data_IF_527564658919
#
_entry.id   IF_527564658919
#
_cell.length_a   1.000
_cell.length_b   1.000
_cell.length_c   1.000
_cell.angle_alpha   90.00
_cell.angle_beta   90.00
_cell.angle_gamma   90.00
#
_symmetry.space_group_name_H-M   'P 1'
#
loop_
_entity.id
_entity.type
_entity.pdbx_description
1 polymer ?
#
# COMPACT_ATOMS: atom_id res chain seq x y z
N UNK A 1 -6.59 -28.56 -7.70
CA UNK A 1 -6.82 -27.74 -6.89
C UNK A 1 -5.32 -27.44 -5.91
N UNK A 2 -4.55 -28.50 -5.84
CA UNK A 2 -3.14 -27.31 -4.90
C UNK A 2 -2.47 -27.24 -6.52
N UNK A 3 -2.42 -27.76 -7.30
CA UNK A 3 -1.62 -27.65 -8.23
C UNK A 3 -2.16 -25.93 -8.84
N UNK A 4 -3.19 -25.52 -9.02
CA UNK A 4 -4.19 -24.46 -9.75
C UNK A 4 -3.60 -23.53 -8.91
N UNK A 5 -3.73 -23.64 -6.96
CA UNK A 5 -3.63 -22.55 -6.19
C UNK A 5 -2.13 -22.34 -6.58
N UNK A 6 -0.97 -23.13 -6.74
CA UNK A 6 0.25 -22.68 -6.67
C UNK A 6 0.71 -22.08 -8.31
N UNK A 7 -0.10 -22.52 -9.15
CA UNK A 7 -0.21 -21.63 -10.15
C UNK A 7 -0.84 -19.96 -10.14
N UNK A 8 -1.90 -20.20 -9.81
CA UNK A 8 -1.99 -18.72 -9.19
C UNK A 8 -1.17 -18.09 -7.76
N UNK A 9 -0.69 -18.58 -7.16
CA UNK A 9 0.51 -17.81 -6.34
C UNK A 9 1.53 -17.16 -7.38
N UNK A 10 2.91 -18.46 -7.76
CA UNK A 10 3.21 -17.72 -8.79
C UNK A 10 2.33 -16.64 -9.86
N UNK A 11 1.46 -17.07 -10.35
CA UNK A 11 1.38 -15.83 -11.32
C UNK A 11 0.97 -14.42 -10.51
N UNK A 12 0.38 -14.06 -9.11
CA UNK A 12 0.40 -13.33 -8.47
C UNK A 12 1.57 -12.88 -7.50
N UNK A 13 2.87 -13.32 -7.32
CA UNK A 13 3.99 -13.26 -7.17
C UNK A 13 4.67 -12.44 -8.48
N UNK A 14 4.52 -13.13 -9.50
CA UNK A 14 5.21 -12.28 -10.38
C UNK A 14 4.44 -10.77 -11.53
N UNK A 15 3.68 -10.34 -10.69
CA UNK A 15 3.02 -9.09 -11.17
C UNK A 15 3.14 -8.19 -10.09
N UNK A 16 3.90 -8.37 -9.00
CA UNK A 16 4.40 -7.55 -8.22
C UNK A 16 5.48 -6.95 -8.45
N UNK A 17 5.96 -5.64 -8.40
CA UNK A 17 7.05 -4.68 -8.91
C UNK A 17 8.38 -5.65 -8.82
N UNK A 18 9.25 -5.26 -9.11
CA UNK A 18 10.54 -5.27 -8.69
C UNK A 18 10.55 -3.64 -8.10
N UNK A 19 11.76 -3.09 -7.45
CA UNK A 19 11.66 -2.34 -6.48
C UNK A 19 12.91 -1.19 -7.36
N UNK A 20 12.16 -0.30 -7.77
CA UNK A 20 12.70 0.93 -8.79
C UNK A 20 13.77 1.00 -8.00
N UNK A 21 15.02 1.66 -8.83
CA UNK A 21 16.06 2.43 -8.43
C UNK A 21 15.64 3.92 -8.74
N UNK A 22 15.28 4.98 -8.07
CA UNK A 22 14.92 6.43 -7.70
C UNK A 22 15.82 7.17 -6.91
N UNK A 23 16.76 7.93 -7.76
CA UNK A 23 17.09 9.08 -7.11
C UNK A 23 16.67 9.50 -5.98
N UNK A 24 17.45 9.74 -4.60
CA UNK A 24 16.65 10.29 -3.45
C UNK A 24 15.67 9.47 -2.82
N UNK A 25 15.22 8.52 -3.33
CA UNK A 25 14.13 7.84 -2.84
C UNK A 25 15.26 5.80 -2.31
N UNK A 26 15.06 5.78 -0.85
CA UNK A 26 14.53 4.60 -0.37
C UNK A 26 13.70 3.66 -0.20
N UNK A 27 13.73 2.28 -0.49
CA UNK A 27 12.15 1.36 -0.81
C UNK A 27 12.53 -0.04 -0.15
N UNK A 28 11.84 0.00 1.07
CA UNK A 28 12.07 -1.33 1.47
C UNK A 28 10.42 -1.80 1.57
N UNK A 29 9.53 -2.38 0.75
CA UNK A 29 8.26 -3.70 0.72
C UNK A 29 8.42 -4.98 1.50
N UNK A 30 8.00 -5.02 1.75
CA UNK A 30 7.02 -6.75 2.15
C UNK A 30 6.01 -6.61 1.53
N UNK A 31 5.31 -8.26 1.69
CA UNK A 31 4.47 -8.50 1.23
C UNK A 31 4.16 -10.26 1.83
N UNK A 32 3.15 -10.13 2.84
CA UNK A 32 2.80 -11.65 2.80
C UNK A 32 1.67 -11.63 3.59
N UNK A 33 0.98 -12.97 2.53
CA UNK A 33 -0.10 -13.01 2.28
C UNK A 33 -0.54 -14.22 3.54
N UNK A 34 -1.82 -14.49 3.66
CA UNK A 34 -2.84 -14.96 4.49
C UNK A 34 -2.72 -16.62 4.37
N UNK A 35 -2.55 -16.37 2.94
CA UNK A 35 -3.26 -18.15 2.14
C UNK A 35 -2.21 -17.70 0.82
N UNK A 36 -2.12 -19.06 0.13
CA UNK A 36 -1.22 -19.36 -0.71
C UNK A 36 -1.09 -17.80 -2.15
N UNK A 37 -2.59 -17.13 -2.08
CA UNK A 37 -3.16 -15.98 -2.47
C UNK A 37 -3.74 -14.94 -2.27
N UNK A 38 -3.48 -13.78 -2.31
CA UNK A 38 -3.73 -13.10 -1.42
C UNK A 38 -4.67 -11.79 -2.03
N UNK A 39 -5.47 -10.63 -1.42
CA UNK A 39 -6.25 -9.91 -1.85
C UNK A 39 -5.23 -8.53 -2.10
N UNK A 40 -4.20 -8.19 -1.58
CA UNK A 40 -3.00 -7.11 -1.30
C UNK A 40 -2.72 -6.89 -2.48
N UNK A 41 -2.76 -5.67 -3.30
CA UNK A 41 -1.86 -5.37 -4.28
C UNK A 41 -0.76 -4.12 -4.33
N UNK A 42 0.50 -4.19 -4.79
CA UNK A 42 1.56 -3.17 -5.00
C UNK A 42 1.71 -2.38 -6.00
N UNK A 43 2.20 -1.58 -6.59
CA UNK A 43 3.10 -1.23 -7.70
C UNK A 43 3.72 -0.25 -7.51
N UNK A 44 5.16 0.01 -7.97
CA UNK A 44 6.29 0.87 -7.55
C UNK A 44 6.44 1.26 -9.31
N UNK A 45 6.51 2.02 -9.32
CA UNK A 45 7.12 2.51 -11.11
C UNK A 45 7.49 4.20 -11.04
N UNK A 46 8.34 4.52 -11.58
CA UNK A 46 8.88 5.94 -11.73
C UNK A 46 7.99 6.22 -13.27
N UNK A 47 7.05 7.80 -12.86
CA UNK A 47 6.48 7.93 -14.19
C UNK A 47 7.89 8.71 -15.13
N UNK A 48 7.96 9.76 -14.74
CA UNK A 48 9.09 9.95 -14.71
C UNK A 48 10.37 10.37 -14.21
N UNK A 49 11.76 10.79 -15.06
CA UNK A 49 12.95 10.70 -13.90
C UNK A 49 12.41 11.55 -12.39
N UNK A 50 12.88 11.10 -11.40
CA UNK A 50 12.58 11.45 -10.07
C UNK A 50 10.99 11.77 -9.67
N UNK A 51 10.08 11.29 -10.17
CA UNK A 51 8.86 11.02 -9.60
C UNK A 51 8.59 9.46 -9.51
N UNK A 52 8.46 9.03 -8.34
CA UNK A 52 7.73 7.92 -8.35
C UNK A 52 6.33 7.88 -7.76
N UNK A 53 5.49 6.91 -8.35
CA UNK A 53 4.13 6.58 -8.31
C UNK A 53 4.44 4.94 -7.48
N UNK A 54 3.78 5.12 -6.45
CA UNK A 54 2.99 3.94 -5.44
C UNK A 54 1.76 3.82 -5.39
N UNK A 55 1.60 2.68 -5.37
CA UNK A 55 0.14 2.30 -5.49
C UNK A 55 0.11 1.20 -4.60
N UNK A 56 -0.61 1.43 -3.35
CA UNK A 56 -1.41 0.26 -2.51
C UNK A 56 -2.97 -0.21 -2.65
N UNK A 57 -3.55 -1.61 -2.90
CA UNK A 57 -4.65 -1.41 -2.33
C UNK A 57 -4.76 -3.03 -2.47
N UNK A 58 -6.23 -3.18 -0.89
CA UNK A 58 -6.49 -4.27 -0.78
C UNK A 58 -7.91 -4.81 -1.14
N UNK A 59 -7.95 -5.50 -1.73
CA UNK A 59 -9.48 -5.93 -2.21
C UNK A 59 -10.42 -7.31 -1.58
N UNK A 60 -11.72 -6.62 -1.55
CA UNK A 60 -12.29 -7.64 -0.26
C UNK A 60 -12.47 -9.16 -0.95
N UNK A 61 -12.08 -9.80 0.19
CA UNK A 61 -12.45 -10.83 0.22
C UNK A 61 -11.24 -12.00 0.73
N UNK A 62 -10.75 -13.17 0.21
CA UNK A 62 -10.15 -14.22 0.16
C UNK A 62 -9.68 -15.32 -0.86
N UNK A 63 -7.96 -15.26 -1.36
CA UNK A 63 -8.17 -16.75 -1.83
C UNK A 63 -8.11 -16.74 -2.63
N UNK A 64 -8.79 -17.22 -3.60
CA UNK A 64 -9.09 -17.34 -5.53
C UNK A 64 -9.67 -16.01 -5.78
N UNK A 65 -10.80 -15.96 -4.85
CA UNK A 65 -11.57 -14.63 -5.70
C UNK A 65 -10.65 -13.38 -5.43
N UNK A 66 -10.58 -13.20 -4.60
CA UNK A 66 -9.40 -12.11 -3.87
C UNK A 66 -8.07 -11.99 -5.30
N UNK A 67 -7.46 -13.09 -5.01
CA UNK A 67 -6.39 -12.94 -6.22
C UNK A 67 -6.69 -12.51 -7.97
N UNK A 68 -7.86 -12.85 -8.22
CA UNK A 68 -8.75 -12.71 -9.70
C UNK A 68 -8.75 -11.16 -9.43
N UNK A 69 -9.62 -10.69 -8.52
CA UNK A 69 -9.61 -9.18 -8.14
C UNK A 69 -8.24 -8.58 -8.47
N UNK A 70 -7.16 -8.72 -7.18
CA UNK A 70 -6.18 -8.61 -7.72
C UNK A 70 -5.66 -7.96 -9.55
N UNK A 71 -5.55 -9.11 -10.05
CA UNK A 71 -4.78 -9.34 -11.51
C UNK A 71 -6.06 -8.22 -12.07
N UNK A 72 -7.39 -8.59 -12.20
CA UNK A 72 -7.97 -7.39 -12.99
C UNK A 72 -7.56 -6.07 -12.69
N UNK A 73 -7.36 -5.78 -11.38
CA UNK A 73 -6.60 -4.27 -10.57
C UNK A 73 -5.72 -3.80 -11.37
N UNK A 74 -4.80 -4.82 -11.15
CA UNK A 74 -3.69 -5.01 -11.71
C UNK A 74 -3.31 -4.28 -13.15
N UNK A 75 -4.35 -4.77 -14.24
CA UNK A 75 -4.77 -4.76 -15.36
C UNK A 75 -4.69 -3.60 -15.77
N UNK A 76 -6.20 -2.74 -15.05
CA UNK A 76 -6.24 -1.58 -15.48
C UNK A 76 -5.53 -1.01 -14.99
N UNK A 77 -4.91 -1.13 -13.57
CA UNK A 77 -3.80 0.17 -13.73
C UNK A 77 -2.87 0.11 -14.22
N UNK A 78 -1.67 -0.80 -14.88
CA UNK A 78 -0.78 -1.07 -16.11
C UNK A 78 -1.63 0.06 -17.34
N UNK A 79 -2.92 -0.03 -17.71
CA UNK A 79 -3.15 0.47 -18.68
C UNK A 79 -3.29 2.12 -18.66
N UNK A 80 -3.28 2.75 -16.77
CA UNK A 80 -3.62 3.99 -16.94
C UNK A 80 -2.49 4.39 -15.75
N UNK A 81 -1.42 3.77 -15.31
CA UNK A 81 -0.51 4.51 -14.51
C UNK A 81 0.66 5.56 -14.89
N UNK A 82 0.79 4.98 -16.12
CA UNK A 82 1.82 6.14 -16.72
C UNK A 82 1.46 7.73 -16.79
N UNK A 83 0.11 7.63 -17.02
CA UNK A 83 -0.33 8.75 -17.03
C UNK A 83 0.31 10.24 -16.29
N UNK A 84 0.99 11.40 -16.49
CA UNK A 84 1.56 12.33 -15.67
C UNK A 84 0.26 13.07 -15.51
N UNK A 85 -0.60 12.49 -14.45
CA UNK A 85 -1.29 13.67 -13.96
C UNK A 85 -1.87 13.43 -12.71
N UNK A 86 -2.30 13.97 -12.05
CA UNK A 86 -2.25 13.93 -10.56
C UNK A 86 -3.07 12.71 -9.60
N UNK A 87 -2.89 12.07 -8.54
CA UNK A 87 -3.44 10.99 -7.80
C UNK A 87 -4.83 10.76 -7.90
N UNK A 88 -5.45 11.55 -7.48
CA UNK A 88 -7.02 11.69 -7.49
C UNK A 88 -7.83 12.08 -8.81
N UNK A 89 -7.12 12.33 -10.00
CA UNK A 89 -7.26 12.19 -11.27
C UNK A 89 -7.04 10.19 -11.70
N UNK A 90 -6.00 10.03 -11.68
CA UNK A 90 -5.73 8.51 -11.54
C UNK A 90 -6.71 7.87 -10.90
N UNK A 91 -6.83 7.63 -9.79
CA UNK A 91 -8.06 7.29 -8.78
C UNK A 91 -9.39 7.03 -9.40
N UNK A 92 -9.70 8.55 -9.94
CA UNK A 92 -11.24 8.36 -10.65
C UNK A 92 -11.38 7.72 -11.94
N UNK A 93 -10.12 7.88 -12.60
CA UNK A 93 -10.17 7.52 -13.74
C UNK A 93 -10.29 5.63 -13.44
N UNK A 94 -9.50 4.87 -12.48
CA UNK A 94 -9.15 3.75 -12.22
C UNK A 94 -10.74 2.85 -11.89
N UNK A 95 -11.46 3.96 -10.78
CA UNK A 95 -12.78 3.67 -10.44
C UNK A 95 -14.01 3.43 -11.46
N UNK A 96 -13.53 4.54 -12.52
CA UNK A 96 -14.70 4.35 -13.65
C UNK A 96 -14.43 3.32 -14.02
N UNK A 97 -13.05 2.85 -14.87
CA UNK A 97 -13.18 1.90 -15.74
C UNK A 97 -12.97 0.05 -14.95
N UNK A 98 -13.10 -0.03 -13.69
CA UNK A 98 -13.44 -0.99 -12.93
C UNK A 98 -14.95 -1.43 -12.19
N UNK A 99 -15.21 0.20 -12.29
CA UNK A 99 -17.36 -0.19 -12.20
C UNK A 99 -17.99 -0.22 -13.41
N UNK A 100 -17.29 0.45 -14.95
CA UNK A 100 -17.95 -0.04 -16.23
C UNK A 100 -17.90 -1.62 -16.57
N UNK A 101 -16.49 -1.80 -16.12
CA UNK A 101 -16.39 -3.06 -16.93
C UNK A 101 -17.10 -4.64 -15.82
N UNK A 102 -16.40 -4.35 -14.24
CA UNK A 102 -16.88 -4.79 -13.37
C UNK A 102 -17.63 -4.71 -12.36
N UNK A 103 -18.23 -3.87 -12.03
CA UNK A 103 -19.15 -2.88 -11.30
C UNK A 103 -20.29 -3.87 -10.42
N UNK A 104 -20.82 -4.78 -11.99
CA UNK A 104 -22.18 -6.09 -11.64
C UNK A 104 -21.60 -6.96 -10.32
N UNK A 105 -20.54 -7.23 -9.97
CA UNK A 105 -19.88 -8.40 -9.59
C UNK A 105 -20.16 -7.82 -7.97
N UNK A 106 -20.03 -6.86 -7.51
CA UNK A 106 -20.82 -6.19 -6.48
C UNK A 106 -19.40 -6.15 -5.70
N UNK A 107 -18.22 -6.50 -5.95
CA UNK A 107 -16.77 -5.94 -5.17
C UNK A 107 -16.22 -4.42 -4.92
N UNK A 108 -15.82 -4.25 -4.24
CA UNK A 108 -15.26 -3.29 -3.66
C UNK A 108 -13.75 -3.49 -3.17
N UNK A 109 -13.01 -2.47 -2.96
CA UNK A 109 -11.44 -2.59 -2.76
C UNK A 109 -10.99 -0.78 -2.26
N UNK A 110 -10.04 -0.94 -1.13
CA UNK A 110 -9.50 0.13 -0.82
C UNK A 110 -8.09 0.40 -1.39
N UNK A 111 -7.95 1.62 -1.69
CA UNK A 111 -6.79 1.96 -2.16
C UNK A 111 -6.76 3.18 -1.90
N UNK A 112 -4.31 3.37 -1.86
CA UNK A 112 -4.07 4.74 -1.53
C UNK A 112 -2.75 4.68 -2.91
N UNK A 113 -2.98 5.65 -2.88
CA UNK A 113 -1.59 5.86 -4.32
C UNK A 113 -1.50 7.36 -4.12
N UNK A 114 -0.10 7.57 -3.74
CA UNK A 114 1.11 8.58 -3.91
C UNK A 114 1.51 8.67 -4.89
N UNK A 115 2.49 9.98 -5.44
CA UNK A 115 3.56 10.99 -5.93
C UNK A 115 4.20 11.43 -5.01
N UNK A 116 5.76 10.58 -5.17
CA UNK A 116 6.96 11.24 -4.27
C UNK A 116 7.44 12.16 -5.62
N UNK A 117 7.79 13.22 -5.26
CA UNK A 117 8.66 13.98 -6.87
C UNK A 117 9.60 14.71 -6.07
N UNK A 118 11.08 14.29 -6.02
CA UNK A 118 12.22 14.48 -5.60
C UNK A 118 12.75 15.46 -6.35
N UNK A 119 12.89 15.91 -7.57
CA UNK A 119 12.87 17.45 -7.40
C UNK A 119 12.02 18.82 -6.76
N UNK A 120 11.08 18.56 -6.66
CA UNK A 120 10.01 19.32 -6.26
C UNK A 120 9.96 19.52 -4.51
N UNK A 121 10.61 18.17 -4.28
CA UNK A 121 10.28 17.57 -2.51
C UNK A 121 9.02 17.77 -2.19
N UNK A 122 8.01 17.34 -3.30
CA UNK A 122 6.39 17.11 -2.89
C UNK A 122 5.89 16.03 -2.88
N UNK A 123 5.35 15.28 -1.83
CA UNK A 123 4.35 14.11 -1.78
C UNK A 123 3.07 14.88 -2.51
N UNK A 124 1.97 14.35 -3.14
CA UNK A 124 0.84 14.24 -3.61
C UNK A 124 0.33 12.89 -3.56
N UNK A 125 -1.07 12.40 -3.08
CA UNK A 125 -1.38 11.45 -2.60
C UNK A 125 -3.26 11.78 -2.89
N UNK A 126 -3.84 10.34 -3.21
CA UNK A 126 -5.13 10.49 -2.90
C UNK A 126 -5.69 8.69 -2.39
N UNK A 127 -6.56 8.77 -1.46
CA UNK A 127 -6.73 7.54 -0.90
C UNK A 127 -8.10 7.42 -1.65
N UNK A 128 -8.79 6.31 -1.53
CA UNK A 128 -9.79 5.65 -1.65
C UNK A 128 -10.16 4.34 -0.32
N UNK A 129 -11.08 5.20 0.17
CA UNK A 129 -11.39 4.14 1.39
C UNK A 129 -10.37 3.20 2.07
N UNK A 130 -8.61 3.69 2.23
CA UNK A 130 -7.88 3.10 2.50
C UNK A 130 -7.47 3.28 3.96
N UNK A 131 -6.85 2.24 4.69
CA UNK A 131 -6.33 2.78 6.04
C UNK A 131 -5.52 3.77 5.74
N UNK A 132 -5.53 4.33 7.10
CA UNK A 132 -4.86 5.60 7.36
C UNK A 132 -3.51 5.49 7.13
N UNK A 133 -2.67 5.81 5.99
CA UNK A 133 -1.27 5.32 5.79
C UNK A 133 -0.16 7.09 6.72
N UNK A 134 0.51 6.40 6.74
CA UNK A 134 1.75 7.37 7.84
C UNK A 134 2.75 8.29 7.52
N UNK A 135 2.78 9.42 7.54
CA UNK A 135 4.11 10.20 7.15
C UNK A 135 5.20 10.49 8.30
N UNK A 136 6.29 10.42 8.31
CA UNK A 136 7.35 10.48 9.47
C UNK A 136 8.01 11.45 9.19
N UNK A 137 7.82 12.08 10.28
CA UNK A 137 9.08 13.49 10.37
C UNK A 137 9.90 13.28 11.58
N UNK A 138 10.96 13.68 11.91
CA UNK A 138 12.20 13.46 13.41
C UNK A 138 11.22 13.44 14.85
N UNK A 139 10.10 14.13 14.81
CA UNK A 139 9.29 14.43 16.11
C UNK A 139 7.97 14.11 15.90
N UNK A 140 7.62 13.87 14.53
CA UNK A 140 6.29 13.73 14.48
C UNK A 140 5.89 12.20 13.15
N UNK A 141 5.04 11.52 14.21
CA UNK A 141 4.02 10.58 13.14
C UNK A 141 2.44 11.52 12.83
N UNK A 142 2.99 11.54 11.43
CA UNK A 142 1.19 12.20 10.92
C UNK A 142 0.43 11.67 9.93
N UNK A 143 -0.41 11.35 10.50
CA UNK A 143 -1.59 10.66 9.51
C UNK A 143 -2.48 11.08 8.77
N UNK A 144 -2.07 9.80 7.52
CA UNK A 144 -2.42 10.53 5.73
C UNK A 144 -4.05 10.22 5.88
N UNK A 145 -4.43 11.36 6.08
CA UNK A 145 -6.06 10.99 5.69
C UNK A 145 -7.00 10.66 4.46
N UNK A 146 -7.97 9.84 4.54
CA UNK A 146 -8.64 9.45 3.22
C UNK A 146 -8.96 11.02 2.31
N UNK A 147 -9.10 10.59 1.05
CA UNK A 147 -9.82 11.47 0.17
C UNK A 147 -10.66 11.35 -0.95
N UNK A 148 -11.35 9.94 -0.49
CA UNK A 148 -12.89 9.45 -1.07
C UNK A 148 -13.12 8.06 -0.52
N UNK A 149 -14.14 7.74 -0.77
CA UNK A 149 -15.13 6.23 -0.32
C UNK A 149 -14.15 5.16 -0.65
N UNK A 150 -14.53 3.90 -0.38
CA UNK A 150 -13.83 2.84 -1.40
C UNK A 150 -14.46 2.49 -2.86
N UNK A 151 -13.67 2.00 -3.99
CA UNK A 151 -13.84 2.24 -5.07
C UNK A 151 -14.65 1.08 -5.37
N UNK A 152 -15.19 1.57 -6.64
CA UNK A 152 -16.38 -0.43 -7.20
C UNK A 152 -17.51 0.02 -6.18
N UNK A 153 -17.65 1.15 -5.88
CA UNK A 153 -18.89 1.60 -5.01
C UNK A 153 -20.06 2.34 -6.18
N UNK A 154 -19.28 3.11 -6.71
CA UNK A 154 -20.02 4.60 -7.78
C UNK A 154 -19.62 4.84 -8.70
N UNK A 155 -19.60 4.11 -9.98
CA UNK A 155 -18.91 4.88 -11.48
C UNK A 155 -18.91 6.18 -10.97
N UNK A 156 -19.25 7.68 -10.64
CA UNK A 156 -19.24 8.54 -10.45
C UNK A 156 -18.19 8.94 -9.25
N UNK A 157 -17.85 8.06 -8.34
CA UNK A 157 -16.80 8.21 -7.68
C UNK A 157 -15.42 9.34 -8.16
N UNK A 158 -15.05 10.76 -7.29
CA UNK A 158 -13.96 11.42 -7.31
C UNK A 158 -13.48 11.46 -6.22
N UNK A 159 -12.12 11.37 -6.17
CA UNK A 159 -10.81 11.27 -5.37
C UNK A 159 -10.44 12.66 -5.38
N UNK A 160 -10.53 12.92 -4.00
CA UNK A 160 -9.31 14.59 -4.13
C UNK A 160 -7.77 14.35 -3.70
N UNK A 161 -7.24 15.02 -3.72
CA UNK A 161 -5.74 15.45 -3.99
C UNK A 161 -5.44 15.89 -2.56
N UNK A 162 -4.13 15.52 -1.61
CA UNK A 162 -3.70 16.38 -0.93
C UNK A 162 -2.16 16.29 -1.31
N UNK A 163 -1.59 17.43 -1.00
CA UNK A 163 -0.16 17.83 -1.79
C UNK A 163 0.54 18.48 0.07
N UNK A 164 1.64 17.97 -0.40
CA UNK A 164 2.57 18.91 1.26
C UNK A 164 4.39 18.39 0.65
N UNK A 165 4.91 19.38 1.41
CA UNK A 165 6.71 19.26 1.29
C UNK A 165 6.83 18.31 2.20
N UNK A 166 8.01 17.66 2.30
CA UNK A 166 8.59 16.95 2.99
C UNK A 166 9.93 17.26 2.29
N UNK A 167 10.77 17.14 4.08
CA UNK A 167 12.55 17.43 4.29
C UNK A 167 13.36 16.03 4.02
N UNK A 168 14.27 16.42 4.22
CA UNK A 168 15.38 15.06 4.11
C UNK A 168 15.29 14.25 5.45
N UNK A 169 15.31 13.04 5.23
CA UNK A 169 15.23 11.82 6.37
C UNK A 169 13.94 11.35 6.61
N UNK A 170 12.71 12.64 6.00
CA UNK A 170 11.57 11.84 6.36
C UNK A 170 11.33 10.53 5.66
N UNK A 171 10.10 9.96 6.00
CA UNK A 171 9.93 8.68 5.69
C UNK A 171 8.74 8.64 5.20
N UNK A 172 7.65 7.40 4.34
CA UNK A 172 6.69 7.35 3.89
C UNK A 172 6.65 5.86 4.49
N UNK A 173 5.19 5.67 5.44
CA UNK A 173 5.30 3.98 5.70
C UNK A 173 3.71 3.71 5.17
N UNK A 174 3.42 3.15 4.02
CA UNK A 174 2.42 2.84 3.47
C UNK A 174 1.84 0.73 3.92
N UNK A 175 0.56 0.74 4.13
CA UNK A 175 0.22 -0.47 4.60
C UNK A 175 -1.18 -0.85 4.27
N UNK A 176 -1.40 -2.24 4.44
CA UNK A 176 -3.00 -2.82 4.34
C UNK A 176 -3.24 -2.98 5.69
N UNK A 177 -4.39 -3.05 6.17
CA UNK A 177 -5.00 -3.49 7.48
C UNK A 177 -4.29 -4.49 8.12
N UNK A 178 -4.04 -5.77 7.28
CA UNK A 178 -3.56 -7.05 7.93
C UNK A 178 -2.31 -6.74 8.57
N UNK A 179 -1.83 -5.53 8.72
CA UNK A 179 -0.81 -5.28 9.76
C UNK A 179 -0.89 -4.89 11.37
N UNK A 180 -1.77 -4.53 11.15
CA UNK A 180 -2.73 -3.80 12.35
C UNK A 180 -3.75 -4.40 13.31
N UNK A 181 -4.81 -5.31 12.29
CA UNK A 181 -6.09 -6.23 12.31
C UNK A 181 -5.96 -7.42 12.68
N UNK A 182 -4.90 -7.56 13.36
CA UNK A 182 -4.52 -9.08 13.86
C UNK A 182 -4.76 -9.45 15.30
N UNK A 183 -5.72 -10.92 15.27
CA UNK A 183 -6.21 -10.91 16.66
C UNK A 183 -5.38 -12.15 17.70
N UNK A 184 -5.43 -11.87 19.07
CA UNK A 184 -4.50 -12.83 19.68
C UNK A 184 -5.70 -13.89 20.08
N UNK A 185 -5.08 -14.61 20.98
CA UNK A 185 -5.83 -15.45 21.83
C UNK A 185 -7.08 -15.05 22.40
N UNK A 186 -6.31 -13.91 23.41
CA UNK A 186 -8.03 -13.44 23.95
C UNK A 186 -8.63 -12.19 23.23
N UNK A 187 -8.61 -12.10 21.31
CA UNK A 187 -9.37 -11.62 20.81
C UNK A 187 -8.97 -10.35 21.31
N UNK A 188 -7.63 -9.72 21.16
CA UNK A 188 -7.46 -8.57 21.49
C UNK A 188 -6.01 -8.26 20.11
N UNK A 189 -7.27 -6.62 19.55
CA UNK A 189 -6.06 -6.42 18.41
C UNK A 189 -4.88 -6.24 18.74
N UNK A 190 -3.63 -6.04 17.65
CA UNK A 190 -2.20 -5.83 17.48
C UNK A 190 -2.51 -3.84 17.55
N UNK A 191 -3.41 -3.75 16.73
CA UNK A 191 -3.52 -2.15 17.04
C UNK A 191 -2.99 -1.26 16.34
N UNK A 192 -3.30 -0.05 15.43
CA UNK A 192 -2.64 0.89 15.09
C UNK A 192 -1.37 1.64 15.70
N UNK A 193 -2.19 1.83 16.82
CA UNK A 193 -0.95 2.17 17.93
C UNK A 193 0.01 2.18 18.08
N UNK A 194 0.12 0.64 18.06
CA UNK A 194 1.62 -0.39 18.52
C UNK A 194 1.97 -0.30 17.09
N UNK A 195 1.41 -0.13 15.95
CA UNK A 195 2.77 0.12 14.74
C UNK A 195 3.29 2.03 14.58
N UNK A 196 2.56 2.53 15.41
CA UNK A 196 2.65 4.29 15.03
C UNK A 196 3.58 4.42 16.29
N UNK A 197 3.58 3.51 17.67
CA UNK A 197 4.43 3.43 18.42
C UNK A 197 6.00 2.89 17.84
N UNK A 198 6.13 2.00 17.39
CA UNK A 198 7.09 1.03 16.78
C UNK A 198 8.15 2.48 15.93
N UNK A 199 6.81 2.48 15.18
CA UNK A 199 7.41 3.80 13.49
C UNK A 199 8.23 5.27 14.32
N UNK A 200 7.92 5.80 15.17
CA UNK A 200 7.99 6.89 16.20
C UNK A 200 9.70 6.36 16.66
N UNK A 201 9.82 5.36 17.30
CA UNK A 201 11.01 4.42 18.70
C UNK A 201 11.80 4.25 17.46
N UNK A 202 11.92 3.51 15.93
CA UNK A 202 12.89 3.37 14.76
C UNK A 202 12.74 4.31 13.55
N UNK A 203 12.46 5.38 13.83
CA UNK A 203 12.59 6.21 13.27
C UNK A 203 13.80 6.87 13.23
N UNK A 204 14.76 7.08 13.90
CA UNK A 204 16.48 7.40 14.15
C UNK A 204 17.14 6.16 13.73
N UNK A 205 16.67 4.81 13.73
CA UNK A 205 16.94 3.62 13.52
C UNK A 205 17.40 3.69 11.63
N UNK A 206 18.42 2.27 11.39
CA UNK A 206 18.04 1.92 9.82
C UNK A 206 16.75 1.85 9.53
N UNK A 207 16.52 2.32 8.32
CA UNK A 207 15.16 1.88 8.12
C UNK A 207 14.97 0.66 7.78
N UNK A 208 15.50 -0.20 7.38
CA UNK A 208 15.58 -1.77 7.22
C UNK A 208 15.33 -2.71 8.75
N UNK A 209 15.19 -2.27 9.64
CA UNK A 209 14.73 -2.73 10.77
C UNK A 209 13.21 -2.20 11.07
N UNK A 210 12.70 -1.26 10.62
CA UNK A 210 11.44 -0.77 10.90
C UNK A 210 10.15 -1.79 10.51
N UNK A 211 10.51 -2.18 9.38
CA UNK A 211 9.24 -3.27 8.81
C UNK A 211 9.31 -4.70 9.80
N UNK A 212 10.63 -5.16 10.39
CA UNK A 212 10.83 -6.51 10.68
C UNK A 212 10.56 -6.39 12.03
N UNK A 213 11.19 -5.02 12.95
CA UNK A 213 10.49 -4.85 14.40
C UNK A 213 8.64 -4.86 14.55
N UNK A 214 8.29 -4.29 13.29
CA UNK A 214 6.89 -4.21 13.07
C UNK A 214 6.40 -5.42 13.40
N UNK A 215 7.18 -6.67 12.20
CA UNK A 215 6.63 -8.27 12.25
C UNK A 215 7.04 -9.03 13.81
N UNK A 216 8.23 -8.75 14.30
CA UNK A 216 8.88 -9.16 15.27
C UNK A 216 7.41 -8.73 16.55
N UNK A 217 6.92 -7.11 16.25
CA UNK A 217 6.27 -7.40 17.91
C UNK A 217 4.68 -7.86 17.33
N UNK A 218 4.27 -7.87 16.01
CA UNK A 218 3.21 -8.64 16.29
C UNK A 218 3.14 -10.04 15.85
N UNK A 219 4.69 -10.71 15.65
CA UNK A 219 4.56 -12.14 15.74
C UNK A 219 4.48 -12.37 17.70
N UNK A 220 5.29 -11.36 18.11
CA UNK A 220 5.38 -11.76 19.72
C UNK A 220 3.73 -11.84 20.46
N UNK A 221 2.93 -10.57 19.93
CA UNK A 221 1.50 -10.39 20.22
C UNK A 221 0.90 -11.57 20.09
N UNK A 222 0.16 -11.81 18.92
CA UNK A 222 0.06 -13.50 18.05
C UNK A 222 0.05 -14.43 18.91
N UNK A 223 1.64 -14.54 19.21
CA UNK A 223 2.17 -15.90 20.23
C UNK A 223 1.93 -17.04 19.46
N UNK A 224 0.54 -17.52 19.83
CA UNK A 224 0.69 -19.41 18.78
C UNK A 224 -0.81 -18.86 17.86
N UNK A 225 -1.27 -18.00 17.50
CA UNK A 225 -2.16 -17.68 16.70
C UNK A 225 -1.34 -17.85 15.16
N UNK A 226 -2.17 -17.99 14.06
CA UNK A 226 -1.25 -17.61 13.11
C UNK A 226 -1.93 -16.50 12.34
N UNK A 227 -0.99 -15.77 11.41
CA UNK A 227 -1.40 -14.65 10.80
C UNK A 227 -2.64 -15.03 9.76
N UNK A 228 -3.65 -13.65 10.42
CA UNK A 228 -5.68 -13.87 9.44
C UNK A 228 -5.74 -13.02 8.56
N UNK A 229 -4.86 -12.44 8.17
CA UNK A 229 -5.27 -11.30 6.56
C UNK A 229 -3.72 -11.20 6.23
N UNK A 230 -3.50 -10.78 5.06
CA UNK A 230 -2.69 -10.15 4.31
C UNK A 230 -1.74 -9.31 4.70
N UNK A 231 -0.67 -9.24 4.59
CA UNK A 231 -0.17 -8.62 5.64
C UNK A 231 0.71 -7.61 4.59
N UNK A 232 0.41 -6.15 3.54
CA UNK A 232 1.54 -5.79 2.57
C UNK A 232 2.20 -3.99 3.53
N UNK A 233 3.48 -3.98 3.66
CA UNK A 233 4.10 -2.81 4.13
C UNK A 233 4.86 -1.71 3.12
N UNK A 234 5.29 -0.75 2.94
CA UNK A 234 6.14 -0.28 1.85
C UNK A 234 6.62 1.00 2.69
N UNK A 235 8.33 0.76 3.26
CA UNK A 235 8.69 2.31 3.66
C UNK A 235 9.54 2.67 2.84
N UNK A 236 9.23 4.08 2.45
CA UNK A 236 9.99 4.83 1.98
C UNK A 236 11.18 5.93 2.40
N UNK A 237 12.00 5.98 2.24
CA UNK A 237 12.84 6.89 3.25
C UNK A 237 13.52 7.82 2.04
N UNK A 238 12.90 9.40 2.18
CA UNK A 238 13.07 10.58 1.27
C UNK A 238 14.84 10.97 1.83
N UNK A 239 15.67 10.15 1.57
CA UNK A 239 16.64 10.48 1.41
C UNK A 239 17.35 10.79 0.53
N UNK A 240 18.45 11.75 0.29
CA UNK A 240 18.87 12.24 -0.64
C UNK A 240 20.28 11.49 -0.68
N UNK A 241 21.05 11.24 -1.74
CA UNK A 241 21.98 11.01 -2.28
C UNK A 241 22.29 11.31 -3.70
N UNK A 242 23.13 12.12 -3.97
CA UNK A 242 23.90 11.73 -4.98
C UNK A 242 24.94 12.86 -4.77
N UNK A 243 25.96 12.78 -4.27
CA UNK A 243 27.23 13.57 -4.88
C UNK A 243 27.60 13.35 -6.39
#
# INVERSE_FOLDING_TARGET
>A
MKEELNLAKKLQTEILPDIPSVAGIQIHSMYLPMMEVGGDLYDLFQIRPGVLRVFLADATGHGIQAALLTMTLKGILESIKKKDTDPGTILTEFNHEYCRNFGNIGMFFSCFLADIDTVSKKISYASGGHPTQFFLSKDLVLGLDRTGSLLGLDLNNRYGVFKFSYQYGDRLFLFTDGIYEEFNSDKQQFGELAVQNILAKKFSEPMEETIPAILQSLIEHLGSQKIQDDITAILLALNFPDL
#
